data_IF_684399476035
#
_entry.id   IF_684399476035
#
_cell.length_a   1.000
_cell.length_b   1.000
_cell.length_c   1.000
_cell.angle_alpha   90.00
_cell.angle_beta   90.00
_cell.angle_gamma   90.00
#
_symmetry.space_group_name_H-M   'P 1'
#
loop_
_entity.id
_entity.type
_entity.pdbx_description
1 polymer ?
#
# COMPACT_ATOMS: atom_id res chain seq x y z
N UNK A 1 0.04 -17.69 12.86
CA UNK A 1 -0.45 -16.95 11.98
C UNK A 1 -1.68 -18.17 11.38
N UNK A 2 -2.59 -17.84 10.70
CA UNK A 2 -3.66 -18.62 9.03
C UNK A 2 -2.43 -19.39 8.43
N UNK A 3 -2.08 -20.06 7.74
CA UNK A 3 -1.20 -20.75 6.54
C UNK A 3 -2.37 -19.80 5.28
N UNK A 4 -1.84 -19.49 4.58
CA UNK A 4 -2.60 -19.22 3.26
C UNK A 4 -1.82 -19.80 2.24
N UNK A 5 -2.22 -19.97 1.00
CA UNK A 5 -1.29 -20.65 -0.26
C UNK A 5 -1.46 -19.19 -1.03
N UNK A 6 -0.10 -18.97 -1.50
CA UNK A 6 -0.39 -17.74 -1.85
C UNK A 6 -0.18 -17.75 -3.51
N UNK A 7 -0.57 -18.84 -3.55
CA UNK A 7 -0.45 -19.43 -4.94
C UNK A 7 -1.95 -19.83 -5.64
N UNK A 8 -2.81 -19.28 -4.28
CA UNK A 8 -4.25 -19.86 -4.17
C UNK A 8 -4.74 -18.90 -5.04
N UNK A 9 -4.98 -19.27 -6.48
CA UNK A 9 -6.15 -18.07 -7.38
C UNK A 9 -7.64 -18.32 -8.29
N UNK A 10 -7.92 -19.97 -7.47
CA UNK A 10 -9.29 -20.43 -7.91
C UNK A 10 -10.34 -19.40 -7.71
N UNK A 11 -11.07 -19.50 -9.12
CA UNK A 11 -12.47 -19.24 -9.55
C UNK A 11 -12.54 -17.16 -9.22
N UNK A 12 -11.14 -16.75 -9.62
CA UNK A 12 -11.25 -14.96 -9.00
C UNK A 12 -11.19 -14.88 -7.62
N UNK A 13 -10.59 -14.53 -7.10
CA UNK A 13 -10.13 -14.23 -5.11
C UNK A 13 -9.70 -12.67 -4.32
N UNK A 14 -10.54 -12.57 -4.16
CA UNK A 14 -10.27 -11.22 -3.18
C UNK A 14 -9.32 -11.15 -2.28
N UNK A 15 -8.29 -10.48 -2.14
CA UNK A 15 -7.38 -10.63 -1.27
C UNK A 15 -7.16 -9.02 -1.08
N UNK A 16 -6.96 -9.57 1.05
CA UNK A 16 -6.94 -8.31 1.89
C UNK A 16 -5.67 -8.20 2.29
N UNK A 17 -4.66 -7.45 1.62
CA UNK A 17 -3.27 -7.06 1.72
C UNK A 17 -3.02 -5.48 2.96
N UNK A 18 -2.21 -6.17 3.84
CA UNK A 18 -1.84 -4.81 4.85
C UNK A 18 -0.38 -4.88 4.58
N UNK A 19 -0.39 -3.33 3.83
CA UNK A 19 0.70 -2.36 3.96
C UNK A 19 1.37 -1.95 4.87
N UNK A 20 2.99 -1.76 4.87
CA UNK A 20 3.24 -1.25 6.27
C UNK A 20 4.82 -0.16 5.60
N UNK A 21 3.98 1.25 5.75
CA UNK A 21 5.06 2.08 5.51
C UNK A 21 5.63 2.33 6.74
N UNK A 22 6.93 3.05 6.90
CA UNK A 22 7.92 3.20 7.70
C UNK A 22 8.82 4.23 7.41
N UNK A 23 8.44 5.18 7.98
CA UNK A 23 10.11 6.44 8.48
C UNK A 23 10.61 6.31 9.88
N UNK A 24 12.05 6.11 9.84
CA UNK A 24 12.22 5.76 11.00
C UNK A 24 11.14 4.96 12.07
N UNK A 25 10.99 5.88 13.22
CA UNK A 25 10.40 5.07 14.00
C UNK A 25 8.76 5.30 14.00
N UNK A 26 8.22 6.41 12.85
CA UNK A 26 7.18 6.27 12.37
C UNK A 26 6.40 5.95 11.19
N UNK A 27 5.41 4.91 12.12
CA UNK A 27 4.83 4.22 10.80
C UNK A 27 3.05 4.48 10.24
N UNK A 28 2.98 3.98 9.30
CA UNK A 28 1.74 3.51 8.85
C UNK A 28 0.86 2.48 8.23
N UNK A 29 -0.22 2.23 8.51
CA UNK A 29 -0.78 1.02 7.84
C UNK A 29 -1.43 1.14 7.12
N UNK A 30 -1.55 0.64 5.37
CA UNK A 30 -3.36 0.54 4.85
C UNK A 30 -3.44 -0.59 4.56
N UNK A 31 -5.09 -1.08 4.38
CA UNK A 31 -5.46 -2.38 4.53
C UNK A 31 -6.46 -2.16 2.39
N UNK A 32 -5.69 -2.80 1.86
CA UNK A 32 -6.12 -2.89 0.53
C UNK A 32 -6.37 -3.94 0.12
N UNK A 33 -7.58 -4.05 -0.61
CA UNK A 33 -8.46 -5.22 -1.31
C UNK A 33 -8.05 -5.43 -2.68
N UNK A 34 -7.84 -6.30 -3.44
CA UNK A 34 -6.72 -6.62 -4.74
C UNK A 34 -7.78 -7.97 -4.80
N UNK A 35 -8.96 -7.69 -5.65
CA UNK A 35 -9.87 -8.74 -6.71
C UNK A 35 -8.71 -9.31 -7.91
N UNK A 36 -9.68 -10.19 -8.54
CA UNK A 36 -9.20 -10.86 -9.80
C UNK A 36 -8.26 -11.81 -9.96
N UNK A 37 -7.68 -12.40 -11.29
CA UNK A 37 -6.75 -13.57 -11.23
C UNK A 37 -5.80 -13.19 -11.38
N UNK A 38 -5.00 -12.77 -9.91
CA UNK A 38 -3.61 -13.13 -10.13
C UNK A 38 -3.36 -13.49 -8.47
N UNK A 39 -2.55 -13.66 -8.55
CA UNK A 39 -1.46 -14.08 -7.41
C UNK A 39 -0.48 -13.07 -6.30
N UNK A 40 -0.98 -13.90 -5.13
CA UNK A 40 -0.38 -12.90 -4.48
C UNK A 40 1.22 -12.47 -4.51
N UNK A 41 2.16 -13.39 -4.89
CA UNK A 41 3.47 -13.13 -6.04
C UNK A 41 3.54 -12.37 -7.02
N UNK A 42 2.47 -12.21 -7.89
CA UNK A 42 2.25 -11.26 -8.85
C UNK A 42 2.21 -10.06 -8.41
N UNK A 43 1.54 -9.55 -7.38
CA UNK A 43 0.98 -8.60 -6.84
C UNK A 43 2.41 -7.51 -6.34
N UNK A 44 3.33 -8.52 -5.65
CA UNK A 44 4.47 -7.57 -5.08
C UNK A 44 5.11 -6.57 -6.36
N UNK A 45 5.37 -6.55 -7.48
CA UNK A 45 6.00 -5.66 -8.66
C UNK A 45 4.82 -4.87 -8.73
N UNK A 46 3.93 -4.83 -8.15
CA UNK A 46 2.92 -3.20 -8.60
C UNK A 46 2.97 -2.63 -7.17
N UNK A 47 3.34 -3.11 -6.29
CA UNK A 47 4.19 -2.40 -5.04
C UNK A 47 5.08 -1.66 -4.93
N UNK A 48 6.13 -2.00 -6.00
CA UNK A 48 7.30 -1.13 -6.41
C UNK A 48 7.38 -0.24 -7.38
N UNK A 49 5.92 -0.08 -8.18
CA UNK A 49 5.90 1.15 -8.27
C UNK A 49 4.80 2.49 -7.70
N UNK A 50 5.38 3.12 -8.40
CA UNK A 50 5.42 4.51 -6.94
C UNK A 50 3.62 4.82 -7.45
N UNK A 51 3.27 5.25 -8.59
CA UNK A 51 1.81 5.41 -9.54
C UNK A 51 1.02 4.70 -9.30
N UNK A 52 0.91 3.00 -9.39
CA UNK A 52 0.36 1.94 -8.67
C UNK A 52 -0.01 1.94 -7.71
N UNK A 53 0.88 1.91 -6.55
CA UNK A 53 0.97 2.29 -4.98
C UNK A 53 -0.01 3.34 -4.84
N UNK A 54 0.04 4.35 -4.95
CA UNK A 54 -0.84 5.52 -4.94
C UNK A 54 -1.92 5.37 -5.61
N UNK A 55 -2.42 4.80 -6.56
CA UNK A 55 -3.18 4.32 -7.47
C UNK A 55 -4.20 3.67 -6.49
N UNK A 56 -3.48 2.64 -5.79
CA UNK A 56 -4.00 1.49 -5.22
C UNK A 56 -4.70 1.97 -3.68
N UNK A 57 -3.43 2.59 -3.49
CA UNK A 57 -3.67 3.53 -1.41
C UNK A 57 -5.18 4.53 -1.99
N UNK A 58 -5.49 4.96 -2.72
CA UNK A 58 -6.36 5.86 -2.96
C UNK A 58 -7.73 5.15 -3.56
N UNK A 59 -7.69 3.76 -3.68
CA UNK A 59 -9.03 3.27 -4.02
C UNK A 59 -9.96 3.18 -2.55
N UNK A 60 -11.62 3.55 -2.84
CA UNK A 60 -12.66 3.66 -1.64
C UNK A 60 -12.37 2.55 -0.93
N UNK A 61 -11.79 1.79 -1.37
CA UNK A 61 -12.03 -0.11 -0.28
C UNK A 61 -10.77 0.25 0.43
N UNK A 62 -9.46 0.99 0.22
CA UNK A 62 -8.51 1.14 0.93
C UNK A 62 -8.70 1.92 2.37
N UNK A 63 -8.17 0.96 2.88
CA UNK A 63 -8.10 2.11 4.31
C UNK A 63 -7.05 1.94 5.08
N UNK A 64 -6.71 3.42 5.26
CA UNK A 64 -5.66 3.84 5.72
C UNK A 64 -5.48 4.23 7.30
N UNK A 65 -4.19 3.93 8.06
CA UNK A 65 -4.29 4.96 9.54
C UNK A 65 -3.64 6.42 9.86
N UNK A 66 -3.04 6.59 8.03
CA UNK A 66 -2.14 7.53 8.37
C UNK A 66 -2.51 8.56 6.94
N UNK A 67 -2.04 9.75 6.85
CA UNK A 67 -2.47 10.18 5.67
C UNK A 67 -1.71 10.58 4.51
N UNK A 68 -2.59 10.51 3.83
CA UNK A 68 -1.46 10.23 2.30
C UNK A 68 -2.29 11.14 1.32
N UNK A 69 -1.32 11.94 0.65
CA UNK A 69 -2.25 13.11 -0.28
C UNK A 69 -1.22 12.94 -1.48
N UNK A 70 -1.64 13.20 -2.39
CA UNK A 70 -1.27 13.64 -3.98
C UNK A 70 -1.14 14.61 -4.15
N UNK A 71 0.13 15.30 -4.13
CA UNK A 71 0.42 16.42 -4.53
C UNK A 71 0.62 16.86 -6.19
N UNK A 72 0.08 15.60 -6.90
CA UNK A 72 0.31 16.28 -8.53
C UNK A 72 1.52 16.41 -8.75
N UNK A 73 1.71 17.03 -9.95
CA UNK A 73 2.61 17.41 -11.11
C UNK A 73 3.75 18.16 -10.76
N UNK A 74 4.72 18.60 -10.53
CA UNK A 74 5.15 20.07 -10.31
C UNK A 74 6.03 20.41 -12.09
N UNK A 75 6.53 21.62 -11.81
CA UNK A 75 6.83 21.90 -13.54
C UNK A 75 7.58 21.34 -14.37
N UNK A 76 8.50 20.37 -13.52
CA UNK A 76 9.51 19.63 -14.17
C UNK A 76 9.20 18.47 -14.58
N UNK A 77 8.09 18.03 -14.38
CA UNK A 77 7.33 16.96 -14.86
C UNK A 77 7.18 15.72 -13.62
N UNK A 78 7.48 16.08 -12.68
CA UNK A 78 7.57 14.69 -11.13
C UNK A 78 6.66 14.71 -10.20
N UNK A 79 5.77 13.85 -10.13
CA UNK A 79 5.29 13.37 -9.54
C UNK A 79 5.33 13.67 -7.85
N UNK A 80 4.83 13.86 -6.99
CA UNK A 80 4.79 14.17 -5.68
C UNK A 80 3.89 13.71 -4.61
N UNK A 81 4.36 13.30 -3.37
CA UNK A 81 3.08 12.87 -2.55
C UNK A 81 3.51 13.26 -0.99
N UNK A 82 2.58 13.88 -0.16
CA UNK A 82 2.59 13.64 0.99
C UNK A 82 1.87 13.08 1.68
N UNK A 83 3.17 12.17 2.96
CA UNK A 83 2.17 10.79 4.16
C UNK A 83 2.89 11.81 5.65
N UNK A 84 1.80 11.71 6.11
CA UNK A 84 1.80 11.94 7.66
C UNK A 84 1.55 10.63 8.64
N UNK A 85 2.66 10.16 9.24
CA UNK A 85 3.36 8.93 9.77
C UNK A 85 2.98 8.85 11.42
N UNK A 86 2.62 7.92 12.15
CA UNK A 86 2.74 8.44 13.54
C UNK A 86 3.57 7.05 14.25
N UNK A 87 4.37 7.88 15.21
CA UNK A 87 4.83 6.84 15.97
C UNK A 87 3.91 6.06 17.24
N UNK A 88 4.44 5.82 18.01
CA UNK A 88 3.84 4.27 19.09
C UNK A 88 3.34 5.61 19.92
N UNK A 89 4.03 6.84 20.45
CA UNK A 89 3.78 7.76 21.30
C UNK A 89 2.52 8.68 20.33
N UNK A 90 2.31 8.74 19.48
CA UNK A 90 1.35 9.49 18.42
C UNK A 90 1.80 10.90 18.41
N UNK A 91 2.91 11.34 18.13
CA UNK A 91 4.02 11.77 17.40
C UNK A 91 3.65 11.80 15.90
N UNK A 92 3.78 12.93 15.21
CA UNK A 92 3.62 12.50 13.33
C UNK A 92 5.13 12.45 13.19
N UNK A 93 5.10 12.46 11.51
CA UNK A 93 6.28 12.31 11.03
C UNK A 93 5.49 12.86 9.45
N UNK A 94 5.54 14.43 8.83
CA UNK A 94 5.37 14.23 7.73
C UNK A 94 6.40 14.45 6.57
N UNK A 95 6.31 13.34 5.71
CA UNK A 95 7.15 13.32 4.86
C UNK A 95 6.31 13.86 3.25
N UNK A 96 7.25 14.50 3.08
CA UNK A 96 6.81 15.25 1.00
C UNK A 96 7.76 14.79 0.49
N UNK A 97 8.13 13.59 -0.88
CA UNK A 97 8.88 13.43 -1.52
C UNK A 97 8.38 13.16 -3.18
N UNK A 98 9.40 12.81 -3.74
CA UNK A 98 8.68 12.30 -5.53
C UNK A 98 7.88 10.79 -5.32
N UNK A 99 6.85 10.49 -6.08
CA UNK A 99 6.10 9.66 -5.65
C UNK A 99 6.95 8.21 -5.96
N UNK A 100 8.04 8.03 -6.86
CA UNK A 100 9.08 7.28 -7.18
C UNK A 100 9.52 6.71 -5.61
N UNK A 101 9.89 7.26 -4.50
CA UNK A 101 10.23 6.97 -2.88
C UNK A 101 9.08 6.66 -1.93
N UNK A 102 7.71 6.19 -2.60
CA UNK A 102 6.73 6.09 -1.92
C UNK A 102 6.94 4.43 -1.88
N UNK A 103 7.10 4.05 -3.18
CA UNK A 103 7.66 2.21 -2.46
C UNK A 103 8.50 2.27 -1.66
N UNK A 104 9.82 2.93 -0.99
CA UNK A 104 10.66 2.78 -0.36
C UNK A 104 10.57 2.81 1.01
N UNK A 105 9.30 3.41 1.25
CA UNK A 105 9.11 3.65 3.03
C UNK A 105 8.15 2.34 3.01
N UNK A 106 7.49 1.53 2.21
CA UNK A 106 7.04 0.49 2.24
C UNK A 106 7.72 -0.85 2.85
N UNK A 107 7.81 -0.90 4.12
CA UNK A 107 8.78 -2.20 4.83
C UNK A 107 8.08 -3.59 4.96
N UNK A 108 6.65 -3.62 4.45
CA UNK A 108 6.31 -4.62 5.06
C UNK A 108 4.71 -4.99 4.34
N UNK A 109 4.63 -6.06 3.77
CA UNK A 109 3.65 -6.52 2.83
C UNK A 109 3.04 -7.84 3.40
N UNK A 110 1.84 -7.65 3.96
CA UNK A 110 1.21 -8.95 4.70
C UNK A 110 -0.36 -9.51 4.17
N UNK A 111 -0.38 -10.81 3.75
CA UNK A 111 -1.54 -11.39 3.02
C UNK A 111 -2.68 -11.59 4.23
N UNK A 112 -3.06 -10.71 4.45
CA UNK A 112 -3.72 -11.22 5.94
C UNK A 112 -5.00 -12.06 5.78
N UNK A 113 -5.80 -12.16 4.17
CA UNK A 113 -7.33 -12.60 4.43
C UNK A 113 -7.44 -12.93 2.23
N UNK A 114 -8.02 -13.99 1.88
CA UNK A 114 -8.56 -14.44 0.32
C UNK A 114 -9.56 -15.13 0.53
N UNK A 115 -10.58 -14.78 -0.18
CA UNK A 115 -11.61 -14.61 -0.13
C UNK A 115 -12.56 -15.20 -1.77
N UNK A 116 -13.12 -15.89 -2.04
CA UNK A 116 -13.30 -16.54 -3.47
C UNK A 116 -14.45 -15.20 -3.93
N UNK A 117 -14.65 -14.67 -5.06
CA UNK A 117 -14.90 -13.80 -5.51
C UNK A 117 -16.19 -14.82 -5.87
N UNK A 118 -17.73 -14.19 -5.48
CA UNK A 118 -19.60 -15.01 -5.98
C UNK A 118 -19.54 -14.19 -7.25
#
# INVERSE_FOLDING_TARGET
MKSFDPNYIYRFSKKTIKLTFQQWEYQGFAFVEIGGNCTFADMLSDFQDGDTLLSLLKQKTSMLNFKLEDLSRDKEGKNWFRAVLFSDTGENCEIEDYLGSLPEMLVGIELMNIRTED
#
